data_IF_308634258081
#
_entry.id   IF_308634258081
#
_cell.length_a   1.000
_cell.length_b   1.000
_cell.length_c   1.000
_cell.angle_alpha   90.00
_cell.angle_beta   90.00
_cell.angle_gamma   90.00
#
_symmetry.space_group_name_H-M   'P 1'
#
loop_
_entity.id
_entity.type
_entity.pdbx_description
1 polymer ?
#
# COMPACT_ATOMS: atom_id res chain seq x y z
N UNK A 1 31.40 -0.64 -41.06
CA UNK A 1 31.98 0.03 -39.71
C UNK A 1 31.05 1.17 -38.70
N UNK A 2 31.21 2.52 -39.53
CA UNK A 2 30.47 3.31 -39.49
C UNK A 2 28.83 3.13 -38.42
N UNK A 3 27.74 2.09 -39.32
CA UNK A 3 26.72 1.97 -38.33
C UNK A 3 26.88 1.47 -37.34
N UNK A 4 27.83 0.17 -37.30
CA UNK A 4 27.89 -0.13 -35.77
C UNK A 4 28.30 0.06 -34.72
N UNK A 5 29.17 1.03 -35.09
CA UNK A 5 29.22 1.94 -33.63
C UNK A 5 28.72 3.40 -33.38
N UNK A 6 27.49 3.33 -34.08
CA UNK A 6 26.65 4.49 -34.17
C UNK A 6 25.54 3.85 -32.59
N UNK A 7 25.17 2.47 -33.60
CA UNK A 7 24.02 1.63 -32.27
C UNK A 7 25.10 0.99 -30.92
N UNK A 8 26.57 0.80 -31.65
CA UNK A 8 26.52 0.39 -29.90
C UNK A 8 26.93 1.94 -29.33
N UNK A 9 27.02 3.33 -29.79
CA UNK A 9 27.25 4.46 -28.61
C UNK A 9 25.71 4.92 -28.53
N UNK A 10 24.36 4.23 -29.20
CA UNK A 10 23.31 4.55 -29.21
C UNK A 10 22.83 3.82 -27.96
N UNK A 11 22.93 2.27 -27.88
CA UNK A 11 23.18 1.70 -26.51
C UNK A 11 22.92 1.39 -25.29
N UNK A 12 24.90 2.14 -25.28
CA UNK A 12 25.55 2.52 -24.68
C UNK A 12 24.72 3.51 -23.46
N UNK A 13 24.54 4.77 -24.18
CA UNK A 13 23.67 6.07 -24.09
C UNK A 13 22.21 5.60 -23.41
N UNK A 14 21.47 4.55 -23.96
CA UNK A 14 19.95 3.59 -23.37
C UNK A 14 20.42 3.40 -22.28
N UNK A 15 21.49 2.26 -22.59
CA UNK A 15 22.12 2.03 -20.63
C UNK A 15 22.42 3.25 -19.67
N UNK A 16 23.32 3.88 -20.58
CA UNK A 16 23.31 4.64 -18.90
C UNK A 16 22.04 5.60 -18.65
N UNK A 17 21.25 6.17 -19.47
CA UNK A 17 19.94 6.75 -19.17
C UNK A 17 19.08 6.20 -18.28
N UNK A 18 19.03 4.80 -18.42
CA UNK A 18 17.92 3.65 -18.08
C UNK A 18 18.93 2.93 -16.53
N UNK A 19 20.25 3.08 -16.57
CA UNK A 19 21.32 3.38 -15.02
C UNK A 19 20.75 4.07 -14.02
N UNK A 20 20.48 5.42 -14.75
CA UNK A 20 19.44 6.45 -13.24
C UNK A 20 18.68 6.22 -12.57
N UNK A 21 17.50 5.24 -13.65
CA UNK A 21 16.27 4.97 -12.98
C UNK A 21 16.58 3.62 -11.68
N UNK A 22 17.79 3.23 -11.27
CA UNK A 22 17.90 3.18 -10.25
C UNK A 22 16.80 3.50 -8.82
N UNK A 23 15.68 3.13 -9.06
CA UNK A 23 14.74 3.37 -8.23
C UNK A 23 15.47 2.86 -6.81
N UNK A 24 16.12 3.84 -6.34
CA UNK A 24 16.84 3.40 -5.11
C UNK A 24 15.87 3.28 -3.50
N UNK A 25 15.14 2.43 -3.43
CA UNK A 25 13.88 1.75 -2.33
C UNK A 25 14.38 2.80 -1.05
N UNK A 26 13.78 3.17 -0.23
CA UNK A 26 14.07 4.05 0.74
C UNK A 26 14.79 2.77 1.50
N UNK A 27 16.05 3.85 2.38
CA UNK A 27 17.20 3.63 3.25
C UNK A 27 17.43 2.59 4.42
N UNK A 28 15.96 3.36 5.45
CA UNK A 28 15.73 2.60 6.76
C UNK A 28 14.46 3.17 6.83
N UNK A 29 14.17 3.04 8.47
CA UNK A 29 12.76 2.77 8.72
C UNK A 29 12.92 4.43 9.31
N UNK A 30 11.93 5.05 9.10
CA UNK A 30 11.62 6.52 9.64
C UNK A 30 11.59 6.30 11.48
N UNK A 31 11.18 7.52 11.62
CA UNK A 31 10.70 7.77 12.97
C UNK A 31 9.48 8.03 13.23
N UNK A 32 8.78 7.33 13.95
CA UNK A 32 7.54 7.20 15.25
C UNK A 32 6.73 8.51 13.68
N UNK A 33 5.49 8.13 13.20
CA UNK A 33 4.55 9.73 12.75
C UNK A 33 4.84 9.99 11.07
N UNK A 34 6.31 8.92 10.72
CA UNK A 34 6.64 9.09 9.80
C UNK A 34 6.63 8.10 8.45
N UNK A 35 6.37 8.30 7.23
CA UNK A 35 5.74 7.27 6.22
C UNK A 35 6.70 8.06 4.71
N UNK A 36 7.29 6.73 4.07
CA UNK A 36 7.95 6.74 2.63
C UNK A 36 7.00 7.34 1.72
N UNK A 37 7.03 8.13 1.07
CA UNK A 37 5.82 8.55 -0.19
C UNK A 37 7.03 8.95 -1.68
N UNK A 38 6.78 8.26 -2.73
CA UNK A 38 7.40 8.59 -3.98
C UNK A 38 6.93 9.28 -4.33
N UNK A 39 7.74 10.89 -5.26
CA UNK A 39 7.50 12.02 -5.82
C UNK A 39 8.76 11.96 -7.09
N UNK A 40 7.91 11.80 -8.42
CA UNK A 40 9.10 11.95 -9.09
C UNK A 40 9.97 11.15 -9.08
N UNK A 41 10.14 9.89 -8.97
CA UNK A 41 11.07 8.50 -9.03
C UNK A 41 11.90 8.77 -7.71
N UNK A 42 11.58 9.45 -6.71
CA UNK A 42 12.28 9.97 -5.67
C UNK A 42 11.85 9.70 -4.16
N UNK A 43 11.75 9.32 -3.39
CA UNK A 43 11.53 8.42 -2.21
C UNK A 43 11.98 9.97 -1.14
N UNK A 44 10.59 10.38 -0.88
CA UNK A 44 11.00 11.75 0.55
C UNK A 44 9.65 10.51 1.69
N UNK A 45 11.05 11.62 2.84
CA UNK A 45 9.88 10.97 4.17
C UNK A 45 8.54 12.27 4.23
N UNK A 46 7.59 11.57 5.02
CA UNK A 46 6.41 12.63 4.87
C UNK A 46 5.90 12.61 6.32
N UNK A 47 4.83 13.73 6.60
CA UNK A 47 3.77 13.31 7.69
C UNK A 47 3.21 11.83 7.62
N UNK A 48 2.99 11.01 8.28
CA UNK A 48 1.59 9.69 8.45
C UNK A 48 0.48 10.27 7.57
N UNK A 49 -0.46 9.54 7.19
CA UNK A 49 -1.61 10.11 6.56
C UNK A 49 -2.54 10.36 7.80
N UNK A 50 -3.19 11.49 7.80
CA UNK A 50 -4.46 11.41 9.36
C UNK A 50 -4.97 9.99 9.70
N UNK A 51 -5.01 8.82 8.80
CA UNK A 51 -5.56 7.16 9.47
C UNK A 51 -5.23 6.94 8.74
N UNK A 52 -5.28 5.91 8.94
CA UNK A 52 -5.03 3.91 8.32
C UNK A 52 -6.22 3.75 7.20
N UNK A 53 -6.60 5.05 6.73
CA UNK A 53 -7.53 4.68 5.04
C UNK A 53 -6.54 4.95 4.02
N UNK A 54 -6.96 4.36 2.84
CA UNK A 54 -6.11 4.72 1.69
C UNK A 54 -6.39 5.94 1.51
N UNK A 55 -5.07 6.61 1.50
CA UNK A 55 -4.52 8.09 1.28
C UNK A 55 -3.48 8.34 0.35
N UNK A 56 -3.80 9.31 -0.57
CA UNK A 56 -3.21 9.25 -1.85
C UNK A 56 -2.43 10.36 -1.41
N UNK A 57 -0.92 10.70 -2.11
CA UNK A 57 -0.13 11.85 -1.34
C UNK A 57 -0.43 12.67 -3.00
N UNK A 58 -0.55 14.04 -2.92
CA UNK A 58 -0.76 14.93 -3.91
C UNK A 58 -0.46 16.04 -3.55
N UNK A 59 -0.11 17.35 -4.15
CA UNK A 59 0.45 18.56 -3.74
C UNK A 59 0.91 18.69 -2.62
N UNK A 60 1.74 18.08 -1.96
CA UNK A 60 2.19 17.79 -0.78
C UNK A 60 1.11 17.77 0.53
N UNK A 61 0.36 17.20 0.20
CA UNK A 61 -0.79 16.99 1.26
C UNK A 61 -1.38 15.47 0.95
N UNK A 62 -1.92 15.11 1.85
CA UNK A 62 -2.55 13.74 1.70
C UNK A 62 -4.06 14.08 1.39
N UNK A 63 -4.94 13.30 0.67
CA UNK A 63 -6.16 13.40 0.00
C UNK A 63 -6.60 12.16 0.73
N UNK A 64 -8.10 11.80 0.96
CA UNK A 64 -8.78 10.59 0.88
C UNK A 64 -8.57 9.85 -0.46
N UNK A 65 -8.17 8.62 -1.16
CA UNK A 65 -8.64 8.16 -2.07
C UNK A 65 -9.83 7.73 -2.17
N UNK A 66 -10.45 7.96 -2.89
CA UNK A 66 -12.15 7.64 -3.31
C UNK A 66 -12.31 6.66 -4.30
N UNK A 67 -11.13 5.97 -4.81
CA UNK A 67 -11.19 4.74 -5.33
C UNK A 67 -11.97 3.84 -4.74
N UNK A 68 -13.03 3.03 -5.38
CA UNK A 68 -13.73 2.04 -4.90
C UNK A 68 -12.61 0.77 -4.76
N UNK A 69 -13.15 0.05 -3.68
CA UNK A 69 -12.13 -0.95 -3.09
C UNK A 69 -12.01 -2.08 -4.06
N UNK A 70 -10.96 -2.71 -4.59
CA UNK A 70 -11.08 -3.94 -5.08
C UNK A 70 -11.99 -4.90 -4.28
N UNK A 71 -13.10 -5.80 -4.99
CA UNK A 71 -13.57 -6.83 -4.36
C UNK A 71 -12.99 -7.61 -3.36
N UNK A 72 -13.46 -7.59 -1.89
CA UNK A 72 -12.91 -8.45 -1.33
C UNK A 72 -11.36 -8.51 -0.57
N UNK A 73 -11.09 -7.19 -0.53
CA UNK A 73 -9.88 -6.62 -0.47
C UNK A 73 -10.29 -5.26 0.82
N UNK A 74 -9.03 -5.75 1.56
CA UNK A 74 -8.79 -4.63 2.74
C UNK A 74 -7.36 -3.45 1.92
N UNK A 75 -7.35 -2.21 3.19
CA UNK A 75 -6.46 -1.49 2.67
C UNK A 75 -5.69 -1.80 4.10
N UNK A 76 -4.39 -1.88 3.19
CA UNK A 76 -3.24 -2.16 4.40
C UNK A 76 -2.19 -0.99 4.55
N UNK A 77 -1.87 0.19 5.37
CA UNK A 77 -1.34 1.26 5.44
C UNK A 77 0.13 0.86 5.11
N UNK A 78 0.79 1.92 4.62
CA UNK A 78 2.49 1.89 4.08
C UNK A 78 2.97 1.67 5.64
N UNK A 79 3.89 0.70 5.82
CA UNK A 79 4.66 -0.12 6.60
C UNK A 79 6.45 -0.50 6.25
N UNK A 80 6.78 -0.21 7.76
CA UNK A 80 8.18 -0.69 7.16
C UNK A 80 8.13 -2.22 7.99
N UNK A 81 9.20 -3.07 6.89
CA UNK A 81 9.20 -4.61 7.60
C UNK A 81 10.32 -4.48 8.13
N UNK A 82 10.64 -5.87 8.30
CA UNK A 82 12.09 -6.04 8.44
C UNK A 82 13.50 -5.98 7.50
N UNK A 83 13.02 -5.52 6.26
CA UNK A 83 13.89 -5.33 5.19
C UNK A 83 13.81 -4.18 4.12
N UNK A 84 12.34 -3.73 4.26
CA UNK A 84 12.43 -2.32 3.09
C UNK A 84 10.63 -1.69 3.70
N UNK A 85 10.65 -0.78 3.15
CA UNK A 85 9.23 0.32 2.87
C UNK A 85 8.01 -0.60 1.85
N UNK A 86 7.08 -0.59 2.47
CA UNK A 86 6.13 -1.85 1.59
C UNK A 86 5.06 0.10 1.74
N UNK A 87 4.55 0.25 0.69
CA UNK A 87 3.93 1.56 0.10
C UNK A 87 2.44 1.24 0.76
N UNK A 88 1.54 1.92 0.74
CA UNK A 88 -0.01 1.51 1.06
C UNK A 88 -0.49 0.67 0.11
N UNK A 89 -1.03 -0.22 0.14
CA UNK A 89 -1.81 -1.00 -1.22
C UNK A 89 -3.27 -1.71 -0.42
N UNK A 90 -3.87 -2.59 -1.65
CA UNK A 90 -5.05 -3.53 -1.16
C UNK A 90 -4.14 -5.12 -1.08
N UNK A 91 -5.04 -5.47 -0.33
CA UNK A 91 -4.42 -6.92 -0.15
C UNK A 91 -5.82 -7.69 0.13
N UNK A 92 -5.68 -9.41 -0.70
CA UNK A 92 -7.36 -9.70 -0.68
C UNK A 92 -7.12 -10.55 0.70
N UNK A 93 -8.48 -10.48 0.93
CA UNK A 93 -9.25 -11.09 1.92
C UNK A 93 -10.27 -12.28 1.44
N UNK A 94 -9.13 -13.45 2.27
CA UNK A 94 -10.26 -14.73 1.89
C UNK A 94 -11.44 -14.91 1.98
N UNK A 95 -12.47 -15.43 1.09
CA UNK A 95 -13.50 -15.83 2.11
C UNK A 95 -13.54 -16.60 2.94
N UNK A 96 -14.43 -16.66 3.97
CA UNK A 96 -14.59 -17.30 4.92
C UNK A 96 -15.42 -18.54 4.77
N UNK A 97 -16.18 -18.73 3.97
CA UNK A 97 -16.94 -20.12 3.42
C UNK A 97 -18.12 -19.53 2.45
N UNK A 98 -19.19 -20.39 2.06
CA UNK A 98 -20.24 -19.84 1.91
C UNK A 98 -21.36 -19.30 2.71
N UNK A 99 -22.40 -18.35 1.53
CA UNK A 99 -23.51 -17.63 1.81
C UNK A 99 -22.82 -16.27 2.63
N UNK A 100 -21.44 -15.78 2.59
CA UNK A 100 -21.26 -14.61 3.14
C UNK A 100 -20.90 -13.36 1.96
N UNK A 101 -21.30 -12.31 2.36
CA UNK A 101 -21.28 -11.32 1.28
C UNK A 101 -19.91 -10.54 1.84
N UNK A 102 -18.77 -10.10 0.60
CA UNK A 102 -18.12 -8.82 1.05
C UNK A 102 -18.73 -7.39 1.29
N UNK A 103 -18.87 -6.69 2.39
CA UNK A 103 -19.12 -5.18 2.32
C UNK A 103 -18.08 -4.64 1.98
N UNK A 104 -17.54 -3.68 1.08
CA UNK A 104 -16.15 -3.12 0.54
C UNK A 104 -15.90 -2.37 1.95
N UNK A 105 -14.87 -1.75 1.82
CA UNK A 105 -14.45 -0.49 2.68
C UNK A 105 -15.18 0.87 2.63
N UNK A 106 -15.36 1.63 2.82
CA UNK A 106 -15.74 3.44 2.29
C UNK A 106 -15.36 4.20 3.05
N UNK A 107 -15.38 5.34 2.70
CA UNK A 107 -15.11 6.32 3.33
C UNK A 107 -16.42 7.10 4.02
N UNK A 108 -16.55 7.10 5.43
CA UNK A 108 -17.59 7.96 6.45
C UNK A 108 -16.84 8.90 6.78
N UNK A 109 -16.71 10.65 5.56
CA UNK A 109 -16.76 11.79 6.42
C UNK A 109 -15.11 11.34 6.11
N UNK A 110 -14.42 11.88 7.19
CA UNK A 110 -12.79 11.91 6.97
C UNK A 110 -12.42 10.25 7.96
N UNK A 111 -13.55 9.33 7.97
CA UNK A 111 -12.91 8.09 8.41
C UNK A 111 -12.88 7.11 7.70
N UNK A 112 -11.85 6.42 7.59
CA UNK A 112 -12.09 5.05 6.67
C UNK A 112 -13.00 3.96 7.72
N UNK A 113 -14.14 3.22 7.25
CA UNK A 113 -14.71 2.09 7.70
C UNK A 113 -14.32 1.09 6.90
N UNK A 114 -12.73 -0.08 7.21
CA UNK A 114 -12.63 -1.05 6.85
C UNK A 114 -13.70 -1.95 6.21
N UNK A 115 -13.43 -2.58 5.43
CA UNK A 115 -14.35 -3.76 4.57
C UNK A 115 -14.13 -5.22 5.54
N UNK A 116 -15.62 -5.81 5.24
CA UNK A 116 -15.72 -7.02 5.90
C UNK A 116 -16.50 -7.94 5.41
N UNK A 117 -16.45 -9.25 5.74
CA UNK A 117 -17.20 -10.02 5.45
C UNK A 117 -18.81 -9.84 6.23
N UNK A 118 -19.97 -9.82 5.45
CA UNK A 118 -20.92 -10.14 6.07
C UNK A 118 -21.59 -11.51 6.01
N UNK A 119 -22.36 -11.58 7.00
CA UNK A 119 -23.18 -13.54 7.19
C UNK A 119 -22.88 -13.94 8.20
N UNK A 120 -23.00 -15.24 8.62
CA UNK A 120 -23.18 -15.78 9.79
C UNK A 120 -21.98 -15.80 10.34
N UNK A 121 -21.33 -15.96 11.50
CA UNK A 121 -20.27 -15.99 11.72
C UNK A 121 -20.17 -17.31 12.19
N UNK A 122 -19.02 -18.35 12.03
CA UNK A 122 -18.68 -19.35 12.78
C UNK A 122 -19.41 -19.09 14.28
N UNK A 123 -19.64 -20.48 15.00
CA UNK A 123 -20.23 -20.23 16.07
C UNK A 123 -20.06 -19.82 17.28
N UNK A 124 -20.03 -18.57 17.81
CA UNK A 124 -19.36 -17.83 18.83
C UNK A 124 -18.20 -16.91 18.49
N UNK A 125 -18.18 -15.93 17.01
CA UNK A 125 -17.29 -15.48 16.85
C UNK A 125 -17.75 -14.23 15.84
N UNK A 126 -16.75 -13.16 15.87
CA UNK A 126 -16.99 -11.91 15.28
C UNK A 126 -16.05 -11.38 14.50
N UNK A 127 -16.30 -10.50 13.60
CA UNK A 127 -15.46 -10.36 12.57
C UNK A 127 -13.98 -8.82 13.46
N UNK A 128 -13.08 -8.89 13.12
CA UNK A 128 -12.06 -8.22 13.86
C UNK A 128 -11.54 -7.54 12.24
N UNK A 129 -11.92 -6.25 12.13
CA UNK A 129 -11.12 -5.54 11.05
C UNK A 129 -9.88 -5.93 11.30
N UNK A 130 -8.90 -5.54 10.09
CA UNK A 130 -7.43 -6.02 9.85
C UNK A 130 -6.67 -4.27 10.48
N UNK A 131 -5.38 -4.70 11.43
CA UNK A 131 -5.40 -3.99 12.53
C UNK A 131 -3.96 -4.04 12.69
N UNK A 132 -2.79 -2.62 13.32
CA UNK A 132 -1.38 -3.39 13.60
C UNK A 132 -1.46 -4.20 15.01
N UNK A 133 -0.51 -5.25 14.62
CA UNK A 133 -0.31 -6.29 15.89
C UNK A 133 0.45 -5.46 16.69
N UNK A 134 1.29 -6.61 17.41
CA UNK A 134 2.45 -6.16 18.18
C UNK A 134 3.85 -6.59 17.47
N UNK A 135 4.27 -5.42 17.21
CA UNK A 135 6.19 -5.32 16.45
C UNK A 135 5.28 -4.78 15.32
N UNK A 136 4.17 -3.98 15.18
CA UNK A 136 3.99 -3.16 13.96
C UNK A 136 3.60 -3.83 12.83
N UNK A 137 2.93 -5.28 12.79
CA UNK A 137 2.96 -5.77 11.57
C UNK A 137 1.29 -5.87 11.29
N UNK A 138 1.07 -6.04 10.34
CA UNK A 138 -0.19 -5.71 9.56
C UNK A 138 -1.14 -7.48 9.98
N UNK A 139 -2.03 -7.46 10.74
CA UNK A 139 -2.87 -8.56 10.77
C UNK A 139 -4.07 -8.37 9.79
N UNK A 140 -4.40 -9.18 8.90
CA UNK A 140 -5.36 -8.92 8.06
C UNK A 140 -6.56 -9.27 8.87
N UNK A 141 -7.72 -8.83 8.60
CA UNK A 141 -9.09 -8.88 8.97
C UNK A 141 -9.70 -10.06 9.25
N UNK A 142 -10.04 -11.16 9.97
CA UNK A 142 -10.47 -12.21 10.66
C UNK A 142 -12.01 -12.14 11.73
N UNK A 143 -12.24 -13.56 11.24
CA UNK A 143 -13.10 -13.95 12.71
C UNK A 143 -12.78 -14.37 13.60
N UNK A 144 -12.54 -13.95 15.02
CA UNK A 144 -12.11 -14.21 16.10
C UNK A 144 -13.10 -14.87 16.85
#
# INVERSE_FOLDING_TARGET
>A
MKRIIFIALMCSVLLVCLSGYAIALPHGPLPPGKVWVEVGGKWIPVNAPPGDGPYIWRDSKWIPDTTPPPPGSEWVPGHWTAKRWVPGHWKAVPSPGMGVKWIPGYWQSDKWIPGHWDGTPPPGKHWVPGHRGRGGNWVPGHWR
#
